data_IF_300938395365
#
_entry.id   IF_300938395365
#
_cell.length_a   1.000
_cell.length_b   1.000
_cell.length_c   1.000
_cell.angle_alpha   90.00
_cell.angle_beta   90.00
_cell.angle_gamma   90.00
#
_symmetry.space_group_name_H-M   'P 1'
#
loop_
_entity.id
_entity.type
_entity.pdbx_description
1 polymer ?
#
# COMPACT_ATOMS: atom_id res chain seq x y z
N UNK A 1 -28.30 41.43 9.15
CA UNK A 1 -27.81 41.52 10.00
C UNK A 1 -27.39 41.01 11.53
N UNK A 2 -27.01 39.67 11.49
CA UNK A 2 -26.84 37.72 12.29
C UNK A 2 -25.70 36.92 11.91
N UNK A 3 -24.73 37.62 11.81
CA UNK A 3 -24.15 36.93 12.09
C UNK A 3 -22.83 37.86 12.09
N UNK A 4 -22.26 38.13 13.91
CA UNK A 4 -20.94 38.78 14.63
C UNK A 4 -21.18 38.45 16.18
N UNK A 5 -22.25 37.95 16.58
CA UNK A 5 -22.43 37.88 17.92
C UNK A 5 -21.87 36.51 18.60
N UNK A 6 -21.26 35.85 18.08
CA UNK A 6 -20.19 34.30 18.76
C UNK A 6 -18.91 34.16 18.61
N UNK A 7 -18.32 35.02 19.20
CA UNK A 7 -17.21 35.12 19.14
C UNK A 7 -16.46 36.09 20.38
N UNK A 8 -17.33 36.16 21.59
CA UNK A 8 -17.40 36.72 22.95
C UNK A 8 -17.53 36.49 24.36
N UNK A 9 -17.90 35.23 24.30
CA UNK A 9 -17.92 34.45 25.85
C UNK A 9 -17.22 33.16 26.07
N UNK A 10 -15.53 32.60 26.15
CA UNK A 10 -15.01 31.96 26.23
C UNK A 10 -13.35 32.78 26.88
N UNK A 11 -13.73 34.04 27.10
CA UNK A 11 -12.85 34.75 27.96
C UNK A 11 -13.28 34.99 29.40
N UNK A 12 -12.47 34.50 30.53
CA UNK A 12 -13.67 34.55 32.08
C UNK A 12 -13.87 33.16 32.42
N UNK A 13 -12.97 32.26 32.93
CA UNK A 13 -12.71 31.41 33.89
C UNK A 13 -11.41 31.37 34.35
N UNK A 14 -10.73 32.31 35.05
CA UNK A 14 -9.32 32.07 35.83
C UNK A 14 -9.51 32.73 36.87
N UNK A 15 -8.62 31.67 38.12
CA UNK A 15 -8.75 32.44 39.46
C UNK A 15 -9.81 31.92 40.72
N UNK A 16 -9.65 30.59 41.18
CA UNK A 16 -9.82 31.28 42.64
C UNK A 16 -8.61 29.82 42.89
N UNK A 17 -8.17 30.70 43.70
CA UNK A 17 -6.72 30.32 44.45
C UNK A 17 -7.07 30.30 45.85
N UNK A 18 -7.01 29.19 47.19
CA UNK A 18 -6.90 29.16 48.17
C UNK A 18 -5.60 28.28 48.44
N UNK A 19 -4.76 28.89 49.85
CA UNK A 19 -4.01 28.21 50.34
C UNK A 19 -4.32 27.91 51.54
N UNK A 20 -4.02 27.50 53.10
CA UNK A 20 -2.72 26.68 53.06
C UNK A 20 -3.44 25.56 54.39
N UNK A 21 -2.15 24.69 55.17
CA UNK A 21 -0.64 24.99 54.89
C UNK A 21 -0.59 23.68 55.13
N UNK A 22 -0.06 22.97 56.23
CA UNK A 22 0.76 21.60 56.52
C UNK A 22 0.09 20.59 57.50
N UNK A 23 0.15 19.12 57.50
CA UNK A 23 -0.04 18.51 58.59
C UNK A 23 0.81 17.13 57.77
N UNK A 24 2.01 16.55 58.75
CA UNK A 24 2.99 15.47 58.58
C UNK A 24 2.19 14.16 59.11
N UNK A 25 1.88 13.06 58.69
CA UNK A 25 1.65 12.02 59.44
C UNK A 25 1.78 10.45 59.05
N UNK A 26 2.57 9.74 59.23
CA UNK A 26 2.88 8.40 58.68
C UNK A 26 1.69 7.17 59.35
N UNK A 27 1.55 6.34 58.64
CA UNK A 27 1.20 5.15 59.12
C UNK A 27 0.84 4.05 57.90
N UNK A 28 1.12 2.90 58.02
CA UNK A 28 0.99 1.68 57.61
C UNK A 28 -0.06 1.45 55.91
N UNK A 29 0.49 0.67 55.31
CA UNK A 29 0.03 0.02 53.73
C UNK A 29 -0.23 -1.39 54.88
N UNK A 30 -1.39 -1.72 54.91
CA UNK A 30 -1.79 -3.07 55.40
C UNK A 30 -1.29 -4.01 54.14
N UNK A 31 -1.13 -4.78 54.57
CA UNK A 31 -1.05 -6.29 53.57
C UNK A 31 -1.97 -6.95 53.86
N UNK A 32 -3.20 -6.74 52.63
CA UNK A 32 -3.93 -7.45 52.12
C UNK A 32 -3.43 -8.44 51.53
N UNK A 33 -3.91 -10.04 51.55
CA UNK A 33 -3.53 -10.80 50.79
C UNK A 33 -4.41 -11.46 49.88
N UNK A 34 -4.00 -11.44 48.41
CA UNK A 34 -5.19 -12.05 47.28
C UNK A 34 -4.54 -12.88 46.49
N UNK A 35 -5.20 -14.13 46.92
CA UNK A 35 -4.59 -15.48 46.35
C UNK A 35 -4.98 -16.11 45.17
N UNK A 36 -3.96 -16.91 43.87
CA UNK A 36 -4.42 -17.40 43.07
C UNK A 36 -4.58 -17.23 41.82
N UNK A 37 -3.46 -16.96 41.17
CA UNK A 37 -3.57 -17.21 39.35
C UNK A 37 -3.37 -18.58 38.89
N UNK A 38 -4.79 -19.00 38.55
CA UNK A 38 -4.89 -20.31 37.99
C UNK A 38 -4.07 -20.23 36.71
N UNK A 39 -3.24 -20.83 36.49
CA UNK A 39 -2.67 -21.15 34.67
C UNK A 39 -3.63 -21.63 33.86
N UNK A 40 -4.66 -21.44 32.74
CA UNK A 40 -4.62 -21.97 31.70
C UNK A 40 -3.95 -21.79 30.65
N UNK A 41 -3.76 -23.51 30.47
CA UNK A 41 -2.69 -24.29 29.60
C UNK A 41 -3.15 -24.39 28.04
N UNK A 42 -2.37 -23.86 27.14
CA UNK A 42 -2.71 -23.39 25.74
C UNK A 42 -1.53 -23.66 25.50
N UNK A 43 -1.17 -24.51 24.00
CA UNK A 43 -0.12 -24.45 23.50
C UNK A 43 0.77 -23.51 23.67
N UNK A 44 2.25 -24.34 24.44
CA UNK A 44 3.58 -24.52 24.44
C UNK A 44 4.12 -23.08 25.21
N UNK A 45 3.80 -21.90 25.13
CA UNK A 45 4.09 -20.71 25.98
C UNK A 45 3.05 -20.36 27.00
N UNK A 46 3.54 -20.24 28.14
CA UNK A 46 3.06 -20.01 29.06
C UNK A 46 2.88 -18.71 29.25
N UNK A 47 1.67 -17.91 29.52
CA UNK A 47 2.15 -16.62 29.11
C UNK A 47 1.22 -15.82 30.74
N UNK A 48 2.43 -15.88 31.50
CA UNK A 48 2.42 -15.31 32.93
C UNK A 48 2.58 -13.37 32.47
N UNK A 49 1.52 -12.90 33.04
CA UNK A 49 1.39 -11.81 32.88
C UNK A 49 1.48 -10.87 34.10
N UNK A 50 2.88 -11.05 34.18
CA UNK A 50 3.84 -10.12 35.80
C UNK A 50 2.91 -8.89 35.29
N UNK A 51 2.30 -8.45 36.46
CA UNK A 51 1.89 -7.17 36.94
C UNK A 51 3.66 -6.63 37.68
N UNK A 52 5.26 -7.07 37.73
CA UNK A 52 6.10 -6.48 37.93
C UNK A 52 6.79 -5.37 37.30
N UNK A 53 6.39 -4.54 36.89
CA UNK A 53 7.01 -3.48 36.29
C UNK A 53 8.84 -3.78 35.70
N UNK A 54 8.66 -4.20 34.94
CA UNK A 54 10.07 -4.69 34.07
C UNK A 54 11.12 -3.58 34.49
N UNK A 55 12.38 -4.03 35.26
CA UNK A 55 13.02 -3.33 35.60
C UNK A 55 13.83 -2.50 34.04
N UNK A 56 14.17 -1.06 34.41
CA UNK A 56 14.34 -0.13 33.21
C UNK A 56 15.83 -0.97 32.77
N UNK A 57 15.76 -1.43 31.36
CA UNK A 57 16.78 -2.05 31.24
C UNK A 57 18.06 -0.65 30.82
N UNK A 58 19.00 -1.19 31.56
CA UNK A 58 20.22 -0.40 30.82
C UNK A 58 20.94 -1.09 29.89
N UNK A 59 20.61 0.18 28.53
CA UNK A 59 21.88 -0.24 27.68
C UNK A 59 23.18 -0.37 28.11
N UNK A 60 24.34 -1.70 28.32
CA UNK A 60 25.45 -1.82 28.71
C UNK A 60 26.50 -0.96 27.59
N UNK A 61 25.89 -0.39 26.51
CA UNK A 61 27.41 0.07 25.88
C UNK A 61 26.46 1.12 25.06
N UNK A 62 27.20 2.38 25.51
CA UNK A 62 26.83 3.90 24.83
C UNK A 62 26.36 3.68 23.10
N UNK A 63 25.17 3.79 23.38
CA UNK A 63 24.59 3.91 21.89
C UNK A 63 25.26 5.25 20.84
N UNK A 64 25.76 6.15 21.70
CA UNK A 64 26.29 7.37 21.05
C UNK A 64 27.62 6.96 21.01
N UNK A 65 28.33 5.91 20.73
CA UNK A 65 29.95 6.05 20.24
C UNK A 65 29.31 4.96 19.45
N UNK A 66 28.87 3.46 19.70
CA UNK A 66 28.42 2.54 18.73
C UNK A 66 28.27 3.02 17.16
N UNK A 67 27.07 3.94 16.50
CA UNK A 67 27.04 4.93 15.70
C UNK A 67 27.76 5.64 15.53
N UNK A 68 28.55 6.00 15.77
CA UNK A 68 29.56 7.11 15.53
C UNK A 68 30.61 6.68 13.78
N UNK A 69 30.24 5.77 13.75
CA UNK A 69 31.19 5.22 12.37
C UNK A 69 30.37 5.82 11.33
N UNK A 70 31.34 5.74 9.98
CA UNK A 70 31.36 6.83 9.01
C UNK A 70 30.21 6.15 8.24
N UNK A 71 29.37 4.80 8.40
CA UNK A 71 28.46 3.74 7.80
C UNK A 71 27.01 4.60 8.47
N UNK A 72 26.89 5.15 9.48
CA UNK A 72 25.74 5.63 9.79
C UNK A 72 25.98 7.24 9.54
N UNK A 73 26.64 7.63 9.45
CA UNK A 73 26.20 9.32 8.68
C UNK A 73 25.72 9.22 7.25
N UNK A 74 24.88 9.26 7.00
CA UNK A 74 23.88 9.58 5.39
C UNK A 74 24.61 10.44 4.92
N UNK A 75 24.82 10.70 4.45
CA UNK A 75 25.42 12.28 3.69
C UNK A 75 24.46 11.88 2.20
N UNK A 76 23.41 12.94 1.78
CA UNK A 76 22.95 12.89 0.88
C UNK A 76 23.75 13.44 -0.56
N UNK A 77 23.95 12.27 -1.50
CA UNK A 77 25.07 12.63 -2.43
C UNK A 77 23.72 13.54 -3.49
N UNK A 78 24.57 14.59 -3.51
CA UNK A 78 23.90 15.62 -4.39
C UNK A 78 23.70 15.26 -6.11
N UNK A 79 22.56 15.41 -6.58
CA UNK A 79 22.26 14.60 -7.83
C UNK A 79 23.69 15.31 -8.70
N UNK A 80 24.66 14.03 -9.39
CA UNK A 80 25.67 14.92 -10.39
C UNK A 80 24.79 15.50 -11.49
N UNK A 81 24.45 16.24 -12.11
CA UNK A 81 24.67 17.42 -12.72
C UNK A 81 25.13 16.81 -14.04
N UNK A 82 24.33 16.17 -14.58
CA UNK A 82 24.71 15.55 -15.86
C UNK A 82 24.99 16.50 -16.85
N UNK A 83 26.13 17.33 -16.98
CA UNK A 83 26.29 18.60 -17.70
C UNK A 83 26.29 17.70 -19.44
N UNK A 84 25.45 18.00 -19.93
CA UNK A 84 25.30 17.63 -21.07
C UNK A 84 26.16 18.15 -22.54
N UNK A 85 27.36 17.25 -23.03
CA UNK A 85 28.25 18.35 -23.60
C UNK A 85 27.32 19.11 -24.90
N UNK A 86 27.93 20.46 -25.11
CA UNK A 86 27.29 21.55 -25.49
C UNK A 86 26.84 21.17 -26.98
N UNK A 87 25.47 21.28 -27.13
CA UNK A 87 25.03 20.13 -28.82
C UNK A 87 25.93 21.51 -29.92
N UNK A 88 26.62 20.32 -30.48
CA UNK A 88 27.50 20.82 -31.51
C UNK A 88 26.37 21.35 -32.64
N UNK A 89 26.73 23.10 -32.40
CA UNK A 89 25.70 23.85 -33.70
C UNK A 89 26.31 23.60 -35.26
N UNK A 90 27.19 23.12 -35.31
CA UNK A 90 27.43 22.58 -36.92
C UNK A 90 27.04 21.51 -37.15
N UNK A 91 26.77 20.53 -36.01
CA UNK A 91 25.92 19.13 -36.69
C UNK A 91 24.64 19.38 -36.29
N UNK A 92 24.01 20.36 -35.65
CA UNK A 92 22.93 20.53 -35.93
C UNK A 92 22.64 21.91 -37.16
N UNK A 93 23.34 22.42 -37.55
CA UNK A 93 23.43 23.14 -39.11
C UNK A 93 23.50 22.22 -40.32
N UNK A 94 24.16 21.17 -40.01
CA UNK A 94 24.28 20.03 -41.76
C UNK A 94 22.86 19.18 -40.98
N UNK A 95 22.13 18.84 -40.26
CA UNK A 95 21.52 18.16 -39.78
C UNK A 95 19.52 18.24 -40.12
N UNK A 96 19.98 19.83 -40.28
CA UNK A 96 18.67 20.62 -40.93
C UNK A 96 18.63 20.84 -42.24
N UNK A 97 19.65 21.48 -42.85
CA UNK A 97 20.20 20.93 -44.42
C UNK A 97 19.86 19.63 -45.17
N UNK A 98 20.21 18.82 -43.93
CA UNK A 98 20.05 17.36 -44.87
C UNK A 98 18.44 16.94 -44.41
N UNK A 99 18.22 17.24 -43.59
CA UNK A 99 16.51 16.93 -42.97
C UNK A 99 15.70 17.80 -44.56
N UNK A 100 15.84 19.08 -44.58
CA UNK A 100 15.50 19.99 -45.72
C UNK A 100 15.25 18.86 -47.20
N UNK A 101 16.10 18.56 -47.20
CA UNK A 101 16.56 17.66 -48.65
C UNK A 101 15.32 16.45 -48.86
N UNK A 102 15.70 15.37 -47.80
CA UNK A 102 14.89 14.56 -47.07
C UNK A 102 13.67 14.22 -47.17
N UNK A 103 12.87 15.51 -46.81
CA UNK A 103 11.99 15.28 -46.14
C UNK A 103 10.70 15.47 -47.21
N UNK A 104 11.28 16.02 -48.28
CA UNK A 104 9.88 16.24 -49.35
C UNK A 104 9.76 14.80 -50.15
N UNK A 105 10.90 14.26 -50.28
CA UNK A 105 10.95 12.97 -50.67
C UNK A 105 9.98 11.72 -49.62
N UNK A 106 10.55 11.58 -48.08
CA UNK A 106 10.33 11.24 -47.50
C UNK A 106 8.62 11.40 -47.37
N UNK A 107 7.87 12.51 -47.32
CA UNK A 107 6.51 13.01 -47.29
C UNK A 107 5.75 12.43 -48.47
N UNK A 108 6.47 12.54 -49.58
CA UNK A 108 6.09 12.07 -50.90
C UNK A 108 5.83 10.60 -50.88
N UNK A 109 6.37 9.58 -50.76
CA UNK A 109 6.33 8.52 -50.23
C UNK A 109 5.68 8.00 -49.10
N UNK A 110 5.69 8.59 -48.11
CA UNK A 110 4.56 8.70 -47.21
C UNK A 110 2.90 8.69 -47.61
N UNK A 111 2.81 9.65 -48.23
CA UNK A 111 1.83 9.92 -49.30
C UNK A 111 1.19 8.85 -50.40
N UNK A 112 2.09 8.18 -51.21
CA UNK A 112 2.35 7.50 -51.55
C UNK A 112 1.68 6.29 -50.94
N UNK A 113 2.78 6.05 -49.75
CA UNK A 113 2.35 4.49 -48.70
C UNK A 113 0.83 4.83 -48.43
N UNK A 114 0.10 6.02 -48.27
CA UNK A 114 -1.28 5.79 -47.77
C UNK A 114 -2.03 5.52 -48.51
N UNK A 115 -2.14 6.70 -50.02
CA UNK A 115 -2.68 5.88 -50.99
C UNK A 115 -2.81 4.39 -51.30
N UNK A 116 -1.71 3.53 -51.70
CA UNK A 116 -1.19 2.39 -51.50
C UNK A 116 -2.44 1.21 -50.39
N UNK A 117 -2.49 1.66 -49.18
CA UNK A 117 -2.69 1.22 -48.33
C UNK A 117 -3.98 1.54 -48.21
N UNK A 118 -4.66 2.70 -48.33
CA UNK A 118 -6.22 2.45 -48.56
C UNK A 118 -6.52 1.87 -49.78
N UNK A 119 -6.15 1.74 -51.07
CA UNK A 119 -6.67 1.53 -52.16
C UNK A 119 -6.75 0.00 -52.63
N UNK A 120 -5.08 -0.83 -51.25
CA UNK A 120 -5.45 -2.14 -50.93
C UNK A 120 -6.45 -3.12 -50.11
N UNK A 121 -7.48 -2.06 -49.38
CA UNK A 121 -8.59 -2.64 -48.39
C UNK A 121 -8.07 -3.28 -47.46
N UNK A 122 -6.55 -3.16 -46.80
CA UNK A 122 -6.40 -3.74 -45.27
C UNK A 122 -7.25 -3.20 -44.50
N UNK A 123 -7.99 -3.73 -43.51
CA UNK A 123 -8.60 -3.81 -42.24
C UNK A 123 -7.63 -3.97 -41.25
N UNK A 124 -6.57 -3.48 -41.21
CA UNK A 124 -5.58 -4.06 -39.94
C UNK A 124 -5.11 -3.01 -39.10
N UNK A 125 -5.37 -2.93 -38.24
CA UNK A 125 -5.23 -1.47 -36.88
C UNK A 125 -3.90 -1.26 -36.72
N UNK A 126 -4.03 -0.16 -36.80
CA UNK A 126 -2.45 0.29 -36.65
C UNK A 126 -1.48 0.52 -35.62
N UNK A 127 -2.56 -0.09 -34.34
CA UNK A 127 -1.43 0.22 -33.15
C UNK A 127 -0.83 -1.47 -32.61
N UNK A 128 -1.00 -2.48 -32.74
CA UNK A 128 -0.44 -3.92 -32.22
C UNK A 128 1.05 -3.36 -31.56
N UNK A 129 1.79 -2.57 -31.31
CA UNK A 129 2.66 -2.26 -30.43
C UNK A 129 3.03 -2.87 -29.21
N UNK A 130 3.08 -3.73 -28.94
CA UNK A 130 3.55 -4.38 -27.95
C UNK A 130 5.28 -3.43 -27.32
N UNK A 131 4.81 -2.21 -27.20
CA UNK A 131 5.73 -1.50 -26.44
C UNK A 131 5.83 -1.74 -25.07
N UNK A 132 6.80 -2.17 -24.38
CA UNK A 132 6.28 -2.00 -22.88
C UNK A 132 6.31 -0.58 -22.49
N UNK A 133 5.08 0.13 -22.29
CA UNK A 133 4.96 0.98 -22.00
C UNK A 133 5.31 1.17 -20.24
N UNK A 134 6.78 1.46 -19.90
CA UNK A 134 6.71 1.71 -18.22
C UNK A 134 5.47 1.99 -18.48
N UNK A 135 4.54 1.77 -16.60
CA UNK A 135 3.41 2.08 -16.58
C UNK A 135 3.70 3.22 -16.13
N UNK A 136 3.51 4.32 -16.49
CA UNK A 136 3.01 5.83 -15.95
C UNK A 136 1.94 5.00 -14.85
N UNK A 137 2.13 5.64 -13.55
CA UNK A 137 1.07 5.00 -12.54
C UNK A 137 -0.19 5.29 -13.15
N UNK A 138 -0.96 4.62 -13.81
CA UNK A 138 -2.50 4.23 -14.09
C UNK A 138 -2.94 4.91 -12.59
N UNK A 139 -3.19 6.04 -12.42
CA UNK A 139 -3.52 6.99 -10.92
C UNK A 139 -4.66 5.76 -10.54
N UNK A 140 -4.50 5.09 -9.54
CA UNK A 140 -5.44 4.14 -9.18
C UNK A 140 -6.47 4.69 -8.74
N UNK A 141 -7.95 4.61 -9.61
CA UNK A 141 -9.09 5.30 -9.51
C UNK A 141 -9.49 4.98 -8.09
N UNK A 142 -8.99 3.81 -7.45
CA UNK A 142 -9.60 3.06 -6.24
C UNK A 142 -8.85 2.85 -5.41
N UNK A 143 -8.04 3.81 -5.01
CA UNK A 143 -7.21 4.09 -3.90
C UNK A 143 -8.17 4.49 -2.54
N UNK A 144 -8.67 5.51 -2.74
CA UNK A 144 -9.92 6.22 -1.39
C UNK A 144 -11.08 5.69 -1.96
N UNK A 145 -11.69 5.16 -3.08
CA UNK A 145 -13.17 4.92 -3.01
C UNK A 145 -13.21 3.45 -1.90
N UNK A 146 -14.49 3.13 -1.61
CA UNK A 146 -15.12 2.02 -0.51
C UNK A 146 -15.04 1.02 -1.64
N UNK A 147 -14.32 -0.45 -1.25
CA UNK A 147 -14.27 -1.67 -1.78
C UNK A 147 -16.36 -1.69 -2.13
N UNK A 148 -16.90 -1.30 -1.51
CA UNK A 148 -18.92 -1.79 -1.40
C UNK A 148 -19.06 -1.23 -2.63
N UNK A 149 -18.68 0.34 -3.21
CA UNK A 149 -19.39 1.07 -3.98
C UNK A 149 -18.64 0.74 -5.99
N UNK A 150 -17.32 -0.12 -5.58
CA UNK A 150 -16.44 -0.30 -6.75
C UNK A 150 -17.14 -1.55 -7.40
N UNK A 151 -17.24 -1.60 -8.46
CA UNK A 151 -17.43 -2.72 -9.27
C UNK A 151 -16.26 -3.74 -9.71
N UNK A 152 -15.78 -4.24 -8.65
CA UNK A 152 -14.24 -4.86 -8.77
C UNK A 152 -14.59 -6.22 -9.42
N UNK A 153 -15.41 -6.98 -9.80
CA UNK A 153 -15.31 -8.06 -11.02
C UNK A 153 -14.98 -7.76 -12.25
N UNK A 154 -15.60 -6.06 -12.79
CA UNK A 154 -15.19 -5.48 -14.23
C UNK A 154 -13.73 -5.43 -14.31
N UNK A 155 -12.89 -4.88 -12.99
CA UNK A 155 -12.04 -4.15 -12.66
C UNK A 155 -11.01 -5.62 -13.11
N UNK A 156 -11.34 -6.62 -12.36
CA UNK A 156 -10.32 -7.92 -12.02
C UNK A 156 -10.50 -8.54 -13.54
N UNK A 157 -11.56 -8.67 -14.72
CA UNK A 157 -11.82 -9.06 -15.80
C UNK A 157 -10.30 -8.72 -16.88
N UNK A 158 -10.22 -7.44 -16.62
CA UNK A 158 -9.70 -5.90 -17.26
C UNK A 158 -8.49 -6.48 -16.93
N UNK A 159 -8.16 -6.50 -15.63
CA UNK A 159 -7.01 -7.04 -15.59
C UNK A 159 -6.20 -8.36 -15.95
N UNK A 160 -6.66 -9.53 -15.77
CA UNK A 160 -6.86 -10.67 -16.46
C UNK A 160 -6.31 -10.34 -17.77
N UNK A 161 -7.76 -9.84 -18.70
CA UNK A 161 -7.27 -9.45 -20.34
C UNK A 161 -6.20 -8.94 -20.42
N UNK A 162 -6.08 -8.34 -19.92
CA UNK A 162 -4.39 -7.08 -19.83
C UNK A 162 -3.04 -8.26 -19.64
N UNK A 163 -3.27 -9.29 -18.96
CA UNK A 163 -2.77 -10.11 -18.18
C UNK A 163 -1.64 -9.16 -17.31
N UNK A 164 -2.39 -8.89 -16.23
CA UNK A 164 -1.75 -7.80 -15.23
C UNK A 164 -1.91 -8.42 -14.25
N UNK A 165 -1.32 -9.55 -14.00
CA UNK A 165 -1.30 -10.44 -13.30
C UNK A 165 -1.67 -9.96 -11.31
N UNK A 166 -0.29 -8.68 -11.07
CA UNK A 166 -0.22 -8.11 -10.28
C UNK A 166 -1.00 -7.48 -9.41
N UNK A 167 -2.17 -6.47 -10.25
CA UNK A 167 -3.11 -5.99 -10.01
C UNK A 167 -5.04 -6.98 -10.00
N UNK A 168 -4.66 -7.86 -11.07
CA UNK A 168 -6.21 -9.00 -10.79
C UNK A 168 -5.04 -9.46 -9.41
N UNK A 169 -4.84 -9.82 -8.61
CA UNK A 169 -4.23 -10.31 -7.56
C UNK A 169 -4.70 -9.37 -6.63
N UNK A 170 -4.53 -7.99 -6.37
CA UNK A 170 -5.03 -7.00 -5.93
C UNK A 170 -6.83 -6.65 -5.75
N UNK A 171 -7.18 -7.00 -7.07
CA UNK A 171 -9.07 -7.14 -7.10
C UNK A 171 -9.84 -8.37 -6.63
N UNK A 172 -8.70 -9.81 -6.53
CA UNK A 172 -9.04 -10.11 -6.24
C UNK A 172 -8.98 -10.65 -4.34
N UNK A 173 -8.39 -10.06 -3.88
CA UNK A 173 -8.09 -9.69 -2.62
C UNK A 173 -9.10 -8.73 -1.73
N UNK A 174 -9.25 -7.72 -2.59
CA UNK A 174 -10.46 -6.56 -2.56
C UNK A 174 -11.93 -7.52 -2.67
N UNK A 175 -11.85 -8.19 -3.57
CA UNK A 175 -13.45 -8.68 -3.62
C UNK A 175 -13.13 -9.87 -2.40
N UNK A 176 -12.50 -10.49 -1.92
CA UNK A 176 -12.22 -11.20 -1.15
C UNK A 176 -12.77 -10.53 0.45
N UNK A 177 -12.17 -9.28 0.77
CA UNK A 177 -12.33 -8.63 1.67
C UNK A 177 -14.08 -7.86 1.72
N UNK A 178 -14.60 -7.96 0.54
CA UNK A 178 -15.55 -7.57 0.42
C UNK A 178 -17.00 -8.69 0.31
N UNK A 179 -16.54 -9.66 0.12
CA UNK A 179 -17.50 -10.97 0.81
C UNK A 179 -17.12 -11.50 1.94
N UNK A 180 -16.26 -10.96 3.06
CA UNK A 180 -16.18 -11.09 4.33
C UNK A 180 -17.00 -10.06 5.26
N UNK A 181 -16.50 -8.95 4.28
CA UNK A 181 -17.48 -8.26 5.26
C UNK A 181 -19.35 -8.38 4.78
N UNK A 182 -19.28 -8.33 3.96
CA UNK A 182 -21.01 -8.58 3.69
C UNK A 182 -21.55 -9.29 4.47
N UNK A 183 -20.56 -10.43 4.65
CA UNK A 183 -21.06 -11.64 5.45
C UNK A 183 -20.92 -11.35 6.76
N UNK A 184 -20.54 -9.85 7.18
CA UNK A 184 -19.80 -9.64 8.61
C UNK A 184 -19.06 -10.69 9.46
N UNK A 185 -18.32 -11.21 8.63
CA UNK A 185 -17.04 -12.24 9.22
C UNK A 185 -15.49 -10.80 9.66
N UNK A 186 -15.80 -9.74 8.89
CA UNK A 186 -14.56 -9.03 9.34
C UNK A 186 -15.77 -7.70 9.16
N UNK A 187 -15.00 -6.28 9.73
CA UNK A 187 -15.68 -4.96 10.22
C UNK A 187 -14.37 -4.23 8.87
N UNK A 188 -14.72 -4.05 7.28
CA UNK A 188 -13.93 -2.85 6.54
C UNK A 188 -13.84 -1.82 7.00
N UNK A 189 -12.51 -1.75 7.17
CA UNK A 189 -12.09 -0.10 6.94
C UNK A 189 -10.94 0.07 6.01
N UNK A 190 -10.70 1.27 5.10
CA UNK A 190 -9.71 1.32 4.07
C UNK A 190 -8.16 1.18 5.04
N UNK A 191 -8.01 1.68 6.23
CA UNK A 191 -6.99 2.10 6.81
C UNK A 191 -6.55 0.79 7.75
N UNK A 192 -7.11 -0.62 8.04
CA UNK A 192 -6.82 -1.58 8.66
C UNK A 192 -6.00 -2.33 8.05
N UNK A 193 -4.98 -2.89 8.61
CA UNK A 193 -4.02 -3.82 7.95
C UNK A 193 -4.35 -5.23 7.80
N UNK A 194 -3.38 -5.90 6.83
CA UNK A 194 -4.22 -7.43 6.28
C UNK A 194 -4.08 -8.37 7.71
N UNK A 195 -3.32 -8.07 8.54
CA UNK A 195 -3.12 -8.68 9.73
C UNK A 195 -4.47 -8.42 10.82
N UNK A 196 -5.03 -7.50 10.83
CA UNK A 196 -6.01 -7.37 11.51
C UNK A 196 -7.26 -7.94 11.11
N UNK A 197 -7.41 -8.21 10.17
CA UNK A 197 -8.29 -8.65 9.23
C UNK A 197 -8.46 -9.96 9.25
N UNK A 198 -6.93 -11.03 9.36
CA UNK A 198 -6.94 -12.10 9.82
C UNK A 198 -7.30 -12.54 11.51
N UNK A 199 -7.04 -11.57 12.40
CA UNK A 199 -7.86 -11.74 13.49
C UNK A 199 -8.64 -11.41 14.15
N UNK A 200 -9.58 -10.89 13.13
CA UNK A 200 -11.25 -10.52 13.45
C UNK A 200 -12.15 -12.12 12.87
N UNK A 201 -11.93 -13.03 11.82
CA UNK A 201 -11.74 -14.24 11.67
C UNK A 201 -11.51 -15.10 12.25
N UNK A 202 -13.08 -15.14 13.33
CA UNK A 202 -12.88 -16.31 14.68
C UNK A 202 -13.10 -17.64 14.41
N UNK A 203 -13.81 -18.04 12.61
CA UNK A 203 -13.01 -19.78 12.18
C UNK A 203 -11.86 -19.96 12.11
N UNK A 204 -11.17 -21.13 12.80
CA UNK A 204 -9.80 -21.31 12.44
C UNK A 204 -9.69 -21.55 11.07
N UNK A 205 -10.36 -22.48 10.43
CA UNK A 205 -10.10 -23.21 9.25
C UNK A 205 -10.12 -21.54 8.27
N UNK A 206 -10.98 -20.57 8.07
CA UNK A 206 -11.40 -19.25 6.90
C UNK A 206 -9.70 -19.09 7.49
N UNK A 207 -9.74 -18.81 8.92
CA UNK A 207 -8.35 -17.58 9.15
C UNK A 207 -7.24 -18.51 8.48
N UNK A 208 -6.86 -19.38 8.23
CA UNK A 208 -5.64 -20.68 7.35
C UNK A 208 -5.90 -20.06 6.55
N UNK A 209 -6.67 -20.20 6.04
CA UNK A 209 -7.12 -20.12 3.95
C UNK A 209 -7.23 -18.75 3.85
N UNK A 210 -7.96 -17.87 4.55
CA UNK A 210 -7.65 -16.42 4.41
C UNK A 210 -5.95 -15.44 4.31
N UNK A 211 -5.28 -16.66 6.13
CA UNK A 211 -3.72 -16.26 5.65
C UNK A 211 -2.61 -16.28 4.56
N UNK A 212 -3.20 -17.98 3.95
CA UNK A 212 -2.29 -17.70 2.48
C UNK A 212 -2.69 -16.87 1.79
N UNK A 213 -3.82 -15.91 1.62
CA UNK A 213 -4.51 -15.22 0.68
C UNK A 213 -3.78 -13.89 0.69
N UNK A 214 -3.64 -13.78 1.82
CA UNK A 214 -3.33 -12.15 2.65
C UNK A 214 -1.62 -12.22 2.25
N UNK A 215 -1.03 -13.13 2.79
CA UNK A 215 0.46 -13.59 2.36
C UNK A 215 1.00 -13.41 0.66
N UNK A 216 0.14 -14.22 -0.38
CA UNK A 216 0.15 -13.78 -1.50
C UNK A 216 -0.26 -12.60 -2.12
N UNK A 217 -1.62 -11.89 -1.52
CA UNK A 217 -1.77 -10.29 -1.83
C UNK A 217 -0.22 -9.56 -1.47
N UNK A 218 -0.06 -9.40 0.10
CA UNK A 218 1.33 -8.54 0.81
C UNK A 218 2.43 -8.95 0.16
N UNK A 219 2.68 -10.03 -0.64
CA UNK A 219 4.16 -10.58 -1.44
C UNK A 219 3.91 -10.13 -2.69
N UNK A 220 2.83 -10.39 -3.64
CA UNK A 220 2.88 -9.90 -4.77
C UNK A 220 2.72 -8.44 -5.09
N UNK A 221 1.72 -7.30 -4.28
CA UNK A 221 1.52 -5.93 -4.01
C UNK A 221 2.61 -5.73 -3.77
N UNK A 222 2.92 -5.17 -2.19
CA UNK A 222 3.29 -4.61 -1.87
C UNK A 222 5.24 -4.93 -1.42
N UNK A 223 5.32 -6.29 -1.87
CA UNK A 223 7.01 -6.64 -2.43
C UNK A 223 7.24 -6.47 -3.68
N UNK A 224 6.21 -6.34 -4.53
CA UNK A 224 6.37 -6.13 -6.31
C UNK A 224 6.70 -7.01 -7.05
N UNK A 225 7.13 -8.37 -6.34
CA UNK A 225 6.94 -9.42 -6.63
C UNK A 225 6.29 -10.09 -8.54
N UNK A 226 7.13 -10.53 -9.46
CA UNK A 226 6.28 -10.81 -10.44
C UNK A 226 5.92 -12.00 -10.45
N UNK A 227 4.96 -12.34 -10.56
CA UNK A 227 3.86 -13.89 -10.89
C UNK A 227 3.73 -13.94 -12.38
N UNK A 228 4.14 -14.92 -13.08
CA UNK A 228 3.97 -15.63 -14.41
C UNK A 228 1.90 -16.19 -14.20
N UNK A 229 1.75 -16.38 -15.39
CA UNK A 229 0.73 -16.69 -15.39
C UNK A 229 -0.12 -18.41 -14.93
N UNK A 230 1.22 -19.28 -14.84
CA UNK A 230 0.86 -20.48 -14.50
C UNK A 230 0.57 -20.61 -12.84
N UNK A 231 1.42 -19.94 -12.06
CA UNK A 231 1.48 -19.38 -10.72
C UNK A 231 0.26 -18.51 -10.47
N UNK A 232 -0.26 -17.42 -11.26
CA UNK A 232 -1.65 -16.81 -11.07
C UNK A 232 -2.66 -17.73 -11.08
N UNK A 233 -2.78 -18.44 -11.87
CA UNK A 233 -3.92 -19.53 -12.62
C UNK A 233 -4.11 -20.25 -10.95
N UNK A 234 -3.09 -20.79 -10.35
CA UNK A 234 -3.01 -21.61 -9.26
C UNK A 234 -3.63 -20.65 -7.90
N UNK A 235 -3.22 -19.30 -7.49
CA UNK A 235 -3.66 -18.64 -6.93
C UNK A 235 -4.92 -18.17 -7.26
N UNK A 236 -5.34 -18.21 -8.36
CA UNK A 236 -6.80 -17.96 -8.81
C UNK A 236 -7.88 -18.75 -8.75
N UNK A 237 -7.37 -20.05 -8.57
CA UNK A 237 -8.34 -21.18 -8.11
C UNK A 237 -8.15 -21.28 -6.40
N UNK A 238 -7.26 -20.81 -5.98
CA UNK A 238 -7.34 -20.35 -4.18
C UNK A 238 -8.21 -19.16 -3.81
N UNK A 239 -8.44 -17.87 -4.66
CA UNK A 239 -8.97 -17.36 -4.26
C UNK A 239 -10.88 -17.26 -5.00
N UNK A 240 -11.01 -18.16 -5.55
CA UNK A 240 -12.17 -18.33 -6.10
C UNK A 240 -12.82 -19.63 -5.27
N UNK A 241 -11.81 -20.44 -4.91
CA UNK A 241 -12.42 -21.52 -3.63
C UNK A 241 -12.93 -21.04 -2.42
N UNK A 242 -11.82 -19.96 -1.83
CA UNK A 242 -12.05 -19.20 -0.80
C UNK A 242 -13.57 -18.47 -0.90
N UNK A 243 -14.00 -17.94 -1.48
CA UNK A 243 -14.69 -17.04 -1.75
C UNK A 243 -15.94 -17.95 -2.44
N UNK A 244 -15.94 -19.05 -2.51
CA UNK A 244 -17.07 -19.79 -2.92
C UNK A 244 -16.95 -21.07 -1.09
N UNK A 245 -16.64 -20.94 -0.77
CA UNK A 245 -16.86 -21.71 0.81
C UNK A 245 -17.35 -20.53 1.65
N UNK A 246 -16.83 -19.47 1.94
CA UNK A 246 -17.52 -18.23 2.72
C UNK A 246 -19.02 -17.77 1.93
N UNK A 247 -19.08 -18.18 0.65
CA UNK A 247 -20.12 -17.75 -0.14
C UNK A 247 -21.48 -18.80 0.51
N UNK A 248 -21.21 -20.03 0.82
CA UNK A 248 -22.39 -20.99 1.27
C UNK A 248 -22.44 -20.42 2.90
#
# INVERSE_FOLDING_TARGET
MKKIALLLFCLLVSGISISQETEKDSIEVVRDSIKDSKPVVKDSTIYIKSIAYSEKRKFTENLKTKYADKDFIYTEEAPEKNDSPPINLVFLRAFVSFLKIVFPFLLAGFIIFVILKIALGTEIGFWNFKKGKKKTAEKLVYQDEDIHNIDLESLLNKAIANSNYRLAIRYYYLSVLKVLSNKKLIDYHKEKTNTEYTFELVNKELREQFSYLSYVYTYVWYGEFTIDKANFENVQQKYKSFKNSVGK
#
